data_IF_704400036894
#
_entry.id   IF_704400036894
#
_cell.length_a   1.000
_cell.length_b   1.000
_cell.length_c   1.000
_cell.angle_alpha   90.00
_cell.angle_beta   90.00
_cell.angle_gamma   90.00
#
_symmetry.space_group_name_H-M   'P 1'
#
loop_
_entity.id
_entity.type
_entity.pdbx_description
1 polymer ?
#
# COMPACT_ATOMS: atom_id res chain seq x y z
N UNK A 1 -6.61 -24.03 3.25
CA UNK A 1 -6.15 -23.94 4.27
C UNK A 1 -6.47 -23.38 5.36
N UNK A 2 -7.27 -21.97 5.25
CA UNK A 2 -7.98 -21.72 6.58
C UNK A 2 -9.15 -22.30 6.92
N UNK A 3 -9.86 -23.34 5.99
CA UNK A 3 -11.03 -24.37 7.04
C UNK A 3 -10.44 -25.23 7.35
N UNK A 4 -9.06 -25.59 7.43
CA UNK A 4 -8.82 -27.00 8.22
C UNK A 4 -7.93 -26.06 10.09
N UNK A 5 -7.76 -24.73 10.11
CA UNK A 5 -7.26 -24.31 11.11
C UNK A 5 -8.64 -24.20 11.86
N UNK A 6 -9.85 -23.35 10.93
CA UNK A 6 -11.36 -23.38 11.91
C UNK A 6 -11.66 -24.70 12.31
N UNK A 7 -11.44 -25.66 12.18
CA UNK A 7 -11.98 -27.13 12.27
C UNK A 7 -11.04 -27.47 13.55
N UNK A 8 -9.94 -27.35 13.54
CA UNK A 8 -8.99 -27.90 14.63
C UNK A 8 -9.48 -26.93 15.95
N UNK A 9 -9.80 -25.70 15.97
CA UNK A 9 -9.17 -24.74 17.17
C UNK A 9 -11.36 -25.12 17.20
N UNK A 10 -12.53 -25.60 16.66
CA UNK A 10 -13.65 -25.85 17.30
C UNK A 10 -13.61 -27.07 18.13
N UNK A 11 -12.66 -28.38 17.20
CA UNK A 11 -12.69 -29.46 18.10
C UNK A 11 -11.46 -29.13 19.44
N UNK A 12 -10.71 -28.46 19.48
CA UNK A 12 -10.24 -28.43 20.65
C UNK A 12 -11.10 -27.06 21.80
N UNK A 13 -11.81 -26.65 21.69
CA UNK A 13 -13.04 -25.93 22.20
C UNK A 13 -13.86 -26.83 22.76
N UNK A 14 -14.38 -28.04 22.30
CA UNK A 14 -15.20 -29.09 22.50
C UNK A 14 -14.78 -29.98 23.45
N UNK A 15 -13.36 -30.31 23.53
CA UNK A 15 -12.55 -31.30 24.46
C UNK A 15 -12.28 -30.84 25.55
N UNK A 16 -12.56 -29.40 26.30
CA UNK A 16 -12.07 -28.97 26.99
C UNK A 16 -13.24 -28.87 27.87
N UNK A 17 -14.16 -29.73 27.71
CA UNK A 17 -15.74 -29.35 28.76
C UNK A 17 -15.55 -30.46 29.79
N UNK A 18 -16.40 -29.76 30.78
CA UNK A 18 -16.36 -30.74 32.09
C UNK A 18 -15.77 -30.39 33.32
N UNK A 19 -15.79 -29.06 33.49
CA UNK A 19 -16.01 -28.64 35.28
C UNK A 19 -16.90 -27.08 34.97
N UNK A 20 -18.05 -27.25 36.06
CA UNK A 20 -18.42 -25.92 36.15
C UNK A 20 -17.96 -24.73 36.43
N UNK A 21 -17.25 -24.16 35.20
CA UNK A 21 -16.38 -22.80 35.34
C UNK A 21 -17.67 -22.13 34.49
N UNK A 22 -18.22 -20.58 35.48
CA UNK A 22 -19.13 -20.02 35.16
C UNK A 22 -19.37 -19.49 33.93
N UNK A 23 -20.44 -19.40 33.24
CA UNK A 23 -20.63 -18.88 31.67
C UNK A 23 -19.88 -17.33 31.97
N UNK A 24 -20.23 -16.56 32.96
CA UNK A 24 -19.59 -15.29 32.76
C UNK A 24 -18.41 -15.26 32.39
N UNK A 25 -17.36 -16.13 32.48
CA UNK A 25 -15.36 -16.27 32.51
C UNK A 25 -15.43 -17.07 30.83
N UNK A 26 -16.29 -17.85 30.61
CA UNK A 26 -16.52 -17.93 28.55
C UNK A 26 -16.14 -16.55 28.10
N UNK A 27 -17.39 -16.27 28.43
CA UNK A 27 -18.04 -14.76 27.86
C UNK A 27 -17.06 -13.67 27.52
N UNK A 28 -16.30 -13.76 28.95
CA UNK A 28 -15.14 -12.70 28.92
C UNK A 28 -14.25 -13.36 27.71
N UNK A 29 -13.80 -14.35 28.19
CA UNK A 29 -12.65 -14.85 27.23
C UNK A 29 -12.46 -14.96 25.79
N UNK A 30 -13.92 -15.36 25.51
CA UNK A 30 -14.77 -14.75 23.93
C UNK A 30 -14.46 -13.68 23.21
N UNK A 31 -15.03 -12.70 24.00
CA UNK A 31 -14.94 -11.17 24.10
C UNK A 31 -13.39 -10.58 23.80
N UNK A 32 -12.55 -11.07 24.38
CA UNK A 32 -11.21 -10.22 24.46
C UNK A 32 -10.74 -11.22 23.25
N UNK A 33 -10.73 -12.49 22.68
CA UNK A 33 -10.20 -13.08 21.52
C UNK A 33 -11.12 -12.17 20.39
N UNK A 34 -12.23 -12.13 20.96
CA UNK A 34 -13.20 -11.19 18.98
C UNK A 34 -12.24 -9.37 19.19
N UNK A 35 -11.98 -9.32 20.35
CA UNK A 35 -11.40 -8.29 20.07
C UNK A 35 -9.71 -7.79 19.64
N UNK A 36 -9.33 -8.77 19.88
CA UNK A 36 -7.78 -9.27 19.51
C UNK A 36 -7.84 -9.27 18.02
N UNK A 37 -8.67 -10.10 17.72
CA UNK A 37 -9.23 -10.26 16.29
C UNK A 37 -9.55 -8.90 15.19
N UNK A 38 -10.13 -8.29 15.94
CA UNK A 38 -10.54 -6.90 15.49
C UNK A 38 -9.14 -5.55 15.45
N UNK A 39 -8.24 -5.74 16.15
CA UNK A 39 -6.69 -4.90 16.19
C UNK A 39 -6.05 -5.29 15.18
N UNK A 40 -5.96 -6.59 14.33
CA UNK A 40 -5.03 -6.71 12.94
C UNK A 40 -5.63 -5.80 11.81
N UNK A 41 -6.75 -5.51 11.92
CA UNK A 41 -7.49 -4.89 10.92
C UNK A 41 -7.20 -3.17 10.32
N UNK A 42 -5.67 -2.36 11.07
CA UNK A 42 -5.03 -1.32 11.08
C UNK A 42 -4.54 -0.79 10.27
N UNK A 43 -3.66 -1.78 10.03
CA UNK A 43 -2.50 -1.55 9.17
C UNK A 43 -2.15 -1.20 7.56
N UNK A 44 -2.94 -1.22 6.62
CA UNK A 44 -3.48 -0.68 5.62
C UNK A 44 -4.05 0.75 5.47
N UNK A 45 -3.20 1.64 4.56
CA UNK A 45 -3.74 2.62 4.39
C UNK A 45 -5.06 2.74 3.53
N UNK A 46 -5.82 3.19 4.63
CA UNK A 46 -7.32 3.51 3.63
C UNK A 46 -6.79 4.59 1.99
N UNK A 47 -7.52 4.64 1.40
CA UNK A 47 -7.20 5.17 0.22
C UNK A 47 -8.47 6.09 -0.12
N UNK A 48 -8.91 7.67 -0.36
CA UNK A 48 -10.44 8.09 -0.95
C UNK A 48 -10.34 8.45 -2.30
N UNK A 49 -10.32 7.71 -3.47
CA UNK A 49 -10.82 8.54 -4.73
C UNK A 49 -10.57 9.74 -4.76
N UNK A 50 -9.95 10.47 -5.60
CA UNK A 50 -9.88 12.24 -5.69
C UNK A 50 -9.83 12.39 -7.00
N UNK A 51 -10.52 13.42 -7.82
CA UNK A 51 -10.62 13.95 -8.86
C UNK A 51 -9.00 14.39 -9.19
N UNK A 52 -8.54 15.19 -8.42
CA UNK A 52 -7.28 16.09 -8.27
C UNK A 52 -6.42 15.93 -7.78
N UNK A 53 -4.93 16.22 -7.74
CA UNK A 53 -4.24 16.20 -7.03
C UNK A 53 -3.22 17.35 -6.86
N UNK A 54 -2.44 18.01 -5.96
CA UNK A 54 -1.16 19.09 -6.31
C UNK A 54 -0.03 18.50 -7.13
N UNK A 55 0.13 17.39 -7.32
CA UNK A 55 1.29 16.48 -8.34
C UNK A 55 0.38 16.81 -9.88
N UNK A 56 -0.52 16.62 -10.06
CA UNK A 56 -1.37 16.00 -11.21
C UNK A 56 -0.52 17.01 -12.15
N UNK A 57 -0.31 18.73 -12.49
CA UNK A 57 0.16 19.32 -13.15
C UNK A 57 2.11 19.05 -13.99
N UNK A 58 2.50 18.67 -12.38
CA UNK A 58 4.00 18.07 -12.28
C UNK A 58 4.32 16.69 -13.10
N UNK A 59 2.67 15.93 -12.95
CA UNK A 59 3.20 14.43 -13.41
C UNK A 59 2.90 14.59 -14.70
N UNK A 60 2.68 15.41 -15.39
CA UNK A 60 1.97 15.49 -16.86
C UNK A 60 3.03 14.38 -17.90
N UNK A 61 3.85 14.81 -17.87
CA UNK A 61 5.07 13.63 -18.88
C UNK A 61 4.91 12.27 -18.04
N UNK A 62 4.77 11.73 -17.01
CA UNK A 62 4.87 10.59 -16.62
C UNK A 62 3.55 10.10 -16.87
N UNK A 63 2.22 10.94 -17.04
CA UNK A 63 1.05 10.35 -17.05
C UNK A 63 0.95 9.18 -17.67
N UNK A 64 1.55 9.58 -19.56
CA UNK A 64 1.10 8.38 -20.27
C UNK A 64 1.81 7.07 -19.76
N UNK A 65 2.97 6.72 -18.84
CA UNK A 65 3.51 5.91 -18.46
C UNK A 65 2.60 4.77 -17.66
N UNK A 66 2.12 5.77 -16.34
CA UNK A 66 1.08 5.26 -15.44
C UNK A 66 0.09 5.00 -15.69
N UNK A 67 -0.51 5.66 -17.38
CA UNK A 67 -1.59 5.22 -17.82
C UNK A 67 -1.50 3.95 -18.85
N UNK A 68 -0.60 3.67 -19.28
CA UNK A 68 -0.06 2.60 -20.39
C UNK A 68 -1.37 1.37 -20.33
N UNK A 69 -1.50 0.40 -21.26
CA UNK A 69 -1.88 -0.45 -21.23
C UNK A 69 -0.80 -1.65 -20.32
N UNK A 70 -1.32 -2.30 -19.57
CA UNK A 70 -0.56 -3.46 -18.46
C UNK A 70 -0.02 -4.59 -19.33
N UNK A 71 1.42 -4.45 -19.58
CA UNK A 71 1.51 -5.66 -20.52
C UNK A 71 0.98 -7.32 -20.68
N UNK A 72 1.32 -7.99 -21.30
CA UNK A 72 0.97 -9.73 -20.93
C UNK A 72 1.27 -10.03 -20.03
N UNK A 73 0.40 -10.71 -19.03
CA UNK A 73 0.95 -11.33 -17.88
C UNK A 73 1.59 -12.30 -17.92
N UNK A 74 3.28 -12.33 -18.02
CA UNK A 74 4.00 -13.22 -17.89
C UNK A 74 3.82 -13.83 -16.96
N UNK A 75 4.64 -15.07 -16.47
CA UNK A 75 4.63 -15.39 -15.23
C UNK A 75 4.85 -14.95 -13.92
N UNK A 76 4.51 -15.49 -12.95
CA UNK A 76 4.20 -15.42 -12.15
C UNK A 76 5.23 -14.33 -11.13
N UNK A 77 5.65 -12.57 -10.91
CA UNK A 77 6.48 -12.23 -10.76
C UNK A 77 6.98 -12.51 -9.43
N UNK A 78 8.43 -12.82 -9.51
CA UNK A 78 9.07 -13.22 -7.48
C UNK A 78 9.44 -12.20 -7.30
N UNK A 79 9.58 -11.94 -5.61
CA UNK A 79 9.77 -10.90 -4.82
C UNK A 79 11.26 -10.91 -5.35
N UNK A 80 11.99 -11.76 -5.66
CA UNK A 80 13.85 -11.90 -5.96
C UNK A 80 14.02 -11.04 -7.37
N UNK A 81 12.71 -11.33 -8.27
CA UNK A 81 13.40 -10.18 -9.74
C UNK A 81 13.20 -9.10 -9.47
N UNK A 82 11.84 -9.13 -8.63
CA UNK A 82 11.66 -7.25 -7.93
C UNK A 82 12.70 -6.63 -6.98
N UNK A 83 13.36 -7.35 -6.22
CA UNK A 83 14.79 -6.76 -5.71
C UNK A 83 15.60 -6.42 -6.22
N UNK A 84 15.57 -7.41 -7.52
CA UNK A 84 17.20 -7.40 -8.58
C UNK A 84 16.72 -5.70 -9.23
N UNK A 85 15.73 -5.81 -9.48
CA UNK A 85 15.13 -3.76 -10.08
C UNK A 85 15.07 -3.24 -9.23
N UNK A 86 15.55 -3.25 -8.00
CA UNK A 86 15.54 -2.19 -7.07
C UNK A 86 16.89 -2.16 -6.86
N UNK A 87 17.98 -3.33 -6.48
CA UNK A 87 19.02 -3.13 -6.55
C UNK A 87 19.84 -1.96 -7.72
N UNK A 88 19.05 -3.01 -8.76
CA UNK A 88 19.72 -2.05 -9.80
C UNK A 88 19.66 -0.49 -9.82
N UNK A 89 18.08 -0.07 -9.32
CA UNK A 89 17.80 1.34 -9.82
C UNK A 89 18.52 2.02 -8.56
N UNK A 90 18.54 1.23 -7.48
CA UNK A 90 18.84 1.83 -6.40
C UNK A 90 20.82 2.16 -6.26
N UNK A 91 21.82 1.75 -7.26
CA UNK A 91 22.46 1.55 -7.98
C UNK A 91 23.14 2.78 -8.71
N UNK A 92 21.74 3.50 -9.14
CA UNK A 92 21.68 4.57 -9.66
C UNK A 92 22.40 5.84 -8.57
N UNK A 93 23.14 6.44 -9.29
CA UNK A 93 23.17 7.97 -8.24
C UNK A 93 22.27 8.81 -7.68
N UNK A 94 22.04 9.35 -6.73
CA UNK A 94 20.91 10.35 -6.16
C UNK A 94 21.28 11.48 -6.92
N UNK A 95 20.47 12.10 -7.65
CA UNK A 95 20.93 13.71 -7.75
C UNK A 95 18.96 14.42 -8.06
N UNK A 96 19.13 15.61 -7.17
CA UNK A 96 17.73 16.11 -7.27
C UNK A 96 17.17 16.21 -8.63
N UNK A 97 16.10 16.42 -9.32
CA UNK A 97 15.16 16.54 -10.28
C UNK A 97 14.12 17.58 -10.14
N UNK A 98 14.07 18.92 -10.70
CA UNK A 98 12.61 19.70 -10.58
C UNK A 98 11.53 18.47 -11.40
N UNK A 99 11.89 18.18 -12.38
CA UNK A 99 10.96 17.51 -13.26
C UNK A 99 10.53 15.92 -12.77
N UNK A 100 9.37 15.13 -13.06
CA UNK A 100 9.53 13.53 -13.16
C UNK A 100 10.50 13.48 -14.11
N UNK A 101 11.64 12.44 -14.35
CA UNK A 101 12.45 11.61 -15.18
C UNK A 101 11.28 10.40 -15.78
N UNK A 102 11.48 10.18 -17.05
CA UNK A 102 11.01 9.24 -17.40
C UNK A 102 11.64 8.23 -17.51
N UNK A 103 11.52 6.10 -17.87
CA UNK A 103 11.94 5.83 -17.43
C UNK A 103 13.40 5.45 -18.05
N UNK A 104 13.18 6.31 -19.41
CA UNK A 104 14.74 6.04 -20.40
C UNK A 104 15.32 7.15 -19.79
N UNK A 105 14.76 8.35 -19.69
CA UNK A 105 15.71 9.52 -18.85
C UNK A 105 16.57 8.78 -17.56
N UNK A 106 15.97 7.90 -16.56
CA UNK A 106 16.78 7.47 -15.73
C UNK A 106 17.60 6.22 -15.77
N UNK A 107 16.96 5.27 -16.90
CA UNK A 107 18.43 4.66 -17.54
C UNK A 107 19.77 5.40 -18.18
N UNK A 108 19.29 6.36 -18.71
CA UNK A 108 20.55 6.77 -19.69
C UNK A 108 21.02 7.92 -19.51
N UNK A 109 20.60 8.44 -17.96
CA UNK A 109 21.03 9.59 -17.03
C UNK A 109 22.01 8.73 -15.88
N UNK A 110 22.74 9.96 -15.35
CA UNK A 110 24.15 9.67 -14.66
C UNK A 110 23.33 9.76 -13.42
N UNK A 111 22.06 10.50 -13.02
CA UNK A 111 21.35 10.43 -11.80
C UNK A 111 19.77 10.23 -11.80
N UNK A 112 19.42 9.87 -10.99
CA UNK A 112 18.20 10.13 -10.60
C UNK A 112 17.19 10.56 -9.32
N UNK A 113 16.18 10.55 -9.09
CA UNK A 113 15.39 11.20 -7.40
C UNK A 113 15.18 10.37 -7.21
N UNK A 114 14.17 10.09 -5.91
CA UNK A 114 12.90 9.38 -5.62
C UNK A 114 11.56 8.74 -6.89
N UNK A 115 11.68 10.04 -7.17
CA UNK A 115 10.43 10.28 -8.50
C UNK A 115 10.70 9.44 -9.41
N UNK A 116 11.87 10.05 -10.35
CA UNK A 116 12.81 8.77 -11.61
C UNK A 116 12.52 7.69 -11.11
N UNK A 117 13.22 7.06 -10.03
CA UNK A 117 13.44 5.73 -9.44
C UNK A 117 12.12 5.17 -9.83
N UNK A 118 11.46 5.64 -8.76
CA UNK A 118 9.75 4.90 -8.52
C UNK A 118 9.10 4.82 -9.38
N UNK A 119 9.42 5.50 -10.97
CA UNK A 119 8.14 5.41 -12.21
C UNK A 119 8.96 4.07 -12.65
N UNK A 120 10.64 4.48 -12.96
CA UNK A 120 10.74 3.64 -13.82
C UNK A 120 10.70 1.92 -13.36
N UNK A 121 10.44 1.72 -11.80
CA UNK A 121 10.55 0.51 -11.09
C UNK A 121 8.47 0.11 -11.70
N UNK A 122 7.97 1.06 -11.29
CA UNK A 122 6.64 0.84 -11.83
C UNK A 122 6.56 0.44 -13.54
N UNK A 123 6.79 1.19 -13.94
CA UNK A 123 7.39 0.83 -15.42
C UNK A 123 7.33 -0.54 -15.60
N UNK A 124 8.27 -0.84 -15.45
CA UNK A 124 9.06 -2.28 -15.14
C UNK A 124 8.08 -3.48 -14.62
N UNK A 125 6.83 -3.26 -13.74
CA UNK A 125 6.34 -4.05 -13.39
C UNK A 125 5.01 -4.02 -14.19
N UNK A 126 5.02 -2.98 -14.41
CA UNK A 126 3.37 -2.91 -15.50
C UNK A 126 3.59 -3.06 -16.71
N UNK A 127 4.78 -3.15 -17.09
CA UNK A 127 4.71 -3.84 -18.57
C UNK A 127 5.19 -4.87 -18.58
N UNK A 128 4.92 -5.81 -17.71
CA UNK A 128 5.04 -7.37 -17.33
C UNK A 128 3.63 -7.57 -16.39
N UNK A 129 2.86 -6.92 -16.44
CA UNK A 129 1.54 -7.43 -16.60
C UNK A 129 1.35 -7.30 -14.88
N UNK A 130 1.88 -6.65 -14.25
CA UNK A 130 1.87 -6.95 -12.39
C UNK A 130 0.77 -5.52 -12.10
N UNK A 131 -0.22 -6.04 -11.57
CA UNK A 131 -1.57 -5.71 -11.17
C UNK A 131 -1.58 -4.93 -9.59
N UNK A 132 -2.48 -4.47 -9.38
CA UNK A 132 -2.17 -3.98 -7.85
C UNK A 132 -0.62 -3.19 -7.25
N UNK A 133 -0.41 -2.53 -8.46
CA UNK A 133 0.89 -1.36 -8.10
C UNK A 133 0.37 0.30 -8.30
N UNK A 134 0.85 0.66 -6.88
CA UNK A 134 0.80 2.66 -6.55
C UNK A 134 1.89 2.89 -6.68
N UNK A 135 2.02 4.13 -7.27
CA UNK A 135 2.94 5.03 -7.01
C UNK A 135 2.60 5.66 -6.25
N UNK A 136 2.85 6.04 -4.97
CA UNK A 136 2.97 6.80 -3.90
C UNK A 136 3.62 7.69 -3.80
N UNK A 137 3.17 9.11 -3.43
CA UNK A 137 3.88 10.11 -2.75
C UNK A 137 3.17 10.51 -1.25
N UNK A 138 4.34 10.73 -0.55
CA UNK A 138 4.21 10.88 1.24
C UNK A 138 5.46 11.40 1.90
N UNK A 139 5.53 10.96 2.99
CA UNK A 139 6.59 11.53 3.41
C UNK A 139 7.44 10.40 4.15
N UNK A 140 8.78 10.10 3.88
CA UNK A 140 9.07 9.02 4.96
C UNK A 140 9.38 8.80 6.09
N UNK A 141 9.75 9.63 6.63
CA UNK A 141 9.58 10.02 8.50
C UNK A 141 8.06 10.82 8.15
N UNK A 142 7.49 10.75 9.84
CA UNK A 142 6.55 11.86 9.79
C UNK A 142 7.09 13.40 9.85
N UNK A 143 8.54 13.10 10.91
CA UNK A 143 9.48 14.49 10.98
C UNK A 143 9.71 15.14 9.69
N UNK A 144 9.86 14.23 8.39
CA UNK A 144 10.17 14.76 7.06
C UNK A 144 9.26 16.02 6.85
N UNK A 145 10.07 17.10 6.62
CA UNK A 145 9.80 18.73 5.74
C UNK A 145 9.63 18.04 4.16
N UNK A 146 10.28 16.78 3.59
CA UNK A 146 10.08 16.90 2.14
C UNK A 146 9.35 16.18 1.79
N UNK A 147 8.71 15.74 0.71
CA UNK A 147 7.87 14.81 0.20
C UNK A 147 9.34 13.86 -0.37
N UNK A 148 8.48 12.82 -0.65
CA UNK A 148 9.12 11.11 -0.71
C UNK A 148 8.09 10.18 -1.99
N UNK A 149 8.69 9.72 -3.09
CA UNK A 149 8.20 8.42 -4.14
C UNK A 149 8.83 7.37 -3.59
N UNK A 150 7.87 6.13 -3.44
CA UNK A 150 8.03 5.12 -3.47
C UNK A 150 6.82 4.37 -4.15
N UNK A 151 6.81 2.65 -4.68
CA UNK A 151 5.27 2.32 -4.79
C UNK A 151 5.34 1.33 -3.73
N UNK A 152 3.88 0.83 -3.60
CA UNK A 152 2.98 -0.08 -2.90
C UNK A 152 2.53 -1.39 -3.47
N UNK A 153 3.11 -2.22 -3.60
CA UNK A 153 2.60 -3.52 -4.09
C UNK A 153 1.76 -4.52 -3.42
N UNK A 154 0.03 -4.87 -4.08
CA UNK A 154 -0.45 -5.73 -3.00
C UNK A 154 -0.59 -6.59 -3.62
N UNK A 155 -0.21 -7.94 -2.63
CA UNK A 155 0.09 -9.14 -3.46
C UNK A 155 -1.14 -10.30 -2.59
N UNK A 156 -1.18 -10.80 -2.87
CA UNK A 156 -2.07 -11.74 -1.76
C UNK A 156 -1.62 -12.56 -0.68
N UNK A 157 -0.07 -12.30 -0.53
CA UNK A 157 0.67 -12.07 0.88
C UNK A 157 0.38 -10.96 1.21
N UNK A 158 0.01 -9.98 1.35
CA UNK A 158 0.19 -9.01 1.64
C UNK A 158 0.72 -7.54 0.87
N UNK A 159 0.51 -6.25 1.40
CA UNK A 159 1.19 -5.21 0.92
C UNK A 159 2.72 -4.84 1.27
N UNK A 160 3.65 -4.57 0.05
CA UNK A 160 5.07 -4.84 -0.09
C UNK A 160 5.21 -3.05 -0.54
N UNK A 161 6.42 -2.42 0.18
CA UNK A 161 7.01 -1.56 -0.05
C UNK A 161 7.89 -1.91 -0.99
N UNK A 162 7.92 -0.68 -2.30
CA UNK A 162 9.30 -1.09 -3.20
C UNK A 162 10.16 0.74 -3.35
N UNK A 163 11.27 0.77 -2.33
CA UNK A 163 11.63 2.07 -2.84
C UNK A 163 13.37 1.97 -2.96
N UNK A 164 13.18 2.22 -4.06
CA UNK A 164 14.45 1.98 -4.89
C UNK A 164 16.05 3.40 -4.64
N UNK A 165 14.89 3.89 -3.89
CA UNK A 165 16.45 5.17 -3.27
C UNK A 165 16.47 5.20 -2.06
N UNK A 166 16.33 3.97 -1.09
CA UNK A 166 16.58 4.11 -0.14
C UNK A 166 16.96 2.64 0.41
N UNK A 167 15.95 1.33 -0.03
CA UNK A 167 15.98 0.40 0.31
C UNK A 167 16.96 -0.65 -0.95
N UNK A 168 17.28 -1.89 -0.41
CA UNK A 168 18.03 -2.84 -1.63
C UNK A 168 17.33 -3.49 -1.86
N UNK A 169 15.71 -4.09 -0.66
CA UNK A 169 14.98 -5.14 -1.38
C UNK A 169 13.31 -4.56 -1.02
N UNK A 170 12.72 -5.16 -1.52
CA UNK A 170 10.88 -4.73 -1.11
C UNK A 170 10.91 -5.45 0.40
N UNK A 171 10.01 -4.96 0.99
CA UNK A 171 9.65 -5.65 2.42
C UNK A 171 8.11 -5.24 2.46
N UNK A 172 7.68 -5.99 3.68
CA UNK A 172 6.11 -5.98 3.98
C UNK A 172 5.61 -4.69 4.42
N UNK A 173 4.64 -3.99 4.25
CA UNK A 173 4.33 -2.55 4.72
C UNK A 173 4.23 -2.79 5.99
N UNK A 174 3.58 -4.22 6.96
CA UNK A 174 3.48 -3.97 7.91
C UNK A 174 4.62 -4.23 8.96
N UNK A 175 6.14 -4.22 8.32
CA UNK A 175 7.55 -3.97 8.87
C UNK A 175 7.93 -2.98 8.79
N UNK A 176 7.54 -1.67 8.18
CA UNK A 176 7.31 -0.31 8.44
C UNK A 176 7.12 0.60 9.85
N UNK A 177 7.81 1.15 10.30
CA UNK A 177 7.39 1.50 11.48
C UNK A 177 6.01 2.38 11.42
N UNK A 178 5.24 3.00 11.96
CA UNK A 178 3.90 4.21 12.13
C UNK A 178 4.64 5.23 11.72
N UNK A 179 5.66 4.90 12.15
CA UNK A 179 5.95 6.74 11.92
C UNK A 179 6.72 7.12 9.95
N UNK A 180 7.36 5.97 9.68
CA UNK A 180 7.41 6.02 8.51
C UNK A 180 6.68 5.12 7.16
N UNK A 181 7.37 6.08 6.25
CA UNK A 181 5.97 5.40 5.06
C UNK A 181 4.84 5.74 4.91
N UNK A 182 4.51 7.34 5.54
CA UNK A 182 3.39 7.91 5.37
C UNK A 182 2.85 8.40 4.19
N UNK A 183 2.02 7.58 3.11
CA UNK A 183 1.18 8.45 2.14
C UNK A 183 0.09 9.28 2.32
N UNK A 184 0.83 9.93 1.12
CA UNK A 184 -0.52 11.64 1.18
C UNK A 184 -1.15 11.25 -0.26
N UNK A 185 -0.64 10.60 -1.19
CA UNK A 185 -1.30 10.68 -2.07
C UNK A 185 -1.14 9.06 -3.28
N UNK A 186 -1.36 8.39 -3.98
CA UNK A 186 -1.53 7.39 -4.35
C UNK A 186 -1.79 7.36 -5.90
N UNK A 187 -1.21 6.89 -7.02
CA UNK A 187 -1.71 6.84 -8.08
C UNK A 187 -1.76 5.17 -9.01
N UNK A 188 -2.82 4.81 -9.70
CA UNK A 188 -2.68 3.80 -9.77
C UNK A 188 -3.57 3.75 -11.59
N UNK A 189 -2.47 3.78 -12.31
CA UNK A 189 -2.84 3.95 -13.93
C UNK A 189 -4.05 5.46 -13.95
N UNK A 190 -4.94 5.92 -13.99
CA UNK A 190 -5.35 7.11 -14.42
C UNK A 190 -5.99 7.38 -12.84
N UNK A 191 -6.12 6.44 -12.09
CA UNK A 191 -6.94 6.76 -11.12
C UNK A 191 -5.88 7.24 -10.03
N UNK A 192 -6.68 8.50 -8.91
CA UNK A 192 -5.82 9.55 -8.02
C UNK A 192 -6.49 8.87 -6.85
N UNK A 193 -5.72 8.82 -5.58
CA UNK A 193 -6.15 8.29 -4.52
C UNK A 193 -5.28 9.94 -3.61
N UNK A 194 -6.36 10.00 -2.39
CA UNK A 194 -5.76 10.97 -1.20
C UNK A 194 -5.70 9.51 -0.27
N UNK A 195 -4.24 9.40 0.68
CA UNK A 195 -4.66 8.73 2.13
C UNK A 195 -5.46 8.95 2.83
N UNK A 196 -6.13 8.30 3.62
CA UNK A 196 -7.21 8.79 4.59
C UNK A 196 -6.42 8.47 6.25
N UNK A 197 -6.79 9.93 6.53
CA UNK A 197 -6.28 10.25 7.98
C UNK A 197 -7.54 9.57 8.86
N UNK A 198 -7.32 8.95 9.72
CA UNK A 198 -8.39 8.48 10.72
C UNK A 198 -9.63 9.74 11.02
N UNK A 199 -9.21 10.48 11.17
CA UNK A 199 -10.00 12.07 11.04
C UNK A 199 -10.60 12.17 10.02
N UNK A 200 -10.75 12.03 8.71
CA UNK A 200 -11.11 11.67 7.24
C UNK A 200 -12.07 10.38 7.27
N UNK A 201 -11.60 9.59 7.63
CA UNK A 201 -12.67 8.29 7.56
C UNK A 201 -13.89 8.85 8.42
N UNK A 202 -13.47 9.64 9.62
CA UNK A 202 -14.59 9.71 10.46
C UNK A 202 -16.34 10.42 9.67
N UNK A 203 -15.40 11.21 9.14
CA UNK A 203 -16.08 12.80 8.43
C UNK A 203 -16.83 11.99 7.14
N UNK A 204 -16.16 11.03 6.79
CA UNK A 204 -16.63 10.48 5.19
C UNK A 204 -17.73 9.74 5.93
N UNK A 205 -17.71 9.13 6.89
CA UNK A 205 -18.73 8.07 7.48
C UNK A 205 -20.19 9.08 7.85
N UNK A 206 -19.89 10.25 8.45
CA UNK A 206 -21.13 10.78 8.83
C UNK A 206 -21.80 11.83 7.58
N UNK A 207 -20.82 12.04 6.10
CA UNK A 207 -21.37 12.56 5.54
C UNK A 207 -22.87 11.50 4.53
N UNK A 208 -21.89 10.44 4.59
CA UNK A 208 -22.62 9.19 3.75
C UNK A 208 -24.57 8.96 4.63
N UNK A 209 -23.99 9.13 5.74
CA UNK A 209 -25.05 8.92 7.07
C UNK A 209 -26.25 9.59 6.91
N UNK A 210 -25.88 11.30 6.82
CA UNK A 210 -27.09 11.98 6.50
C UNK A 210 -27.42 12.66 5.21
N UNK A 211 -26.77 11.71 4.25
CA UNK A 211 -27.66 11.64 3.12
C UNK A 211 -28.49 10.60 2.74
N UNK A 212 -28.52 9.62 3.78
CA UNK A 212 -29.50 8.51 3.77
C UNK A 212 -30.64 8.85 4.42
N UNK A 213 -30.87 9.90 5.36
CA UNK A 213 -31.52 10.70 5.96
C UNK A 213 -32.55 11.52 5.47
N UNK A 214 -32.00 11.91 4.33
CA UNK A 214 -32.79 12.97 3.63
C UNK A 214 -33.43 12.67 2.37
N UNK A 215 -33.51 11.08 1.88
CA UNK A 215 -34.40 10.51 1.13
C UNK A 215 -35.51 9.54 1.61
N UNK A 216 -35.57 9.85 2.67
CA UNK A 216 -37.05 9.65 3.43
C UNK A 216 -37.62 10.16 4.24
N UNK A 217 -37.75 11.77 3.58
CA UNK A 217 -38.66 12.91 4.09
C UNK A 217 -39.06 13.43 2.20
#
# INVERSE_FOLDING_TARGET
>A
MAWAVLVVIITIMVTISIRPYSLRKVAFVGFALFCLSCLSAFAQSAYITVNSTPYDRQMTRIRPILSSASGHKDETISISLVNHWIGNLRAIPYGFSMEWKTPEEVQLGAYADCKGKAVALYNALHSRGVENVRLVIGKRMWTSRKTHAWLEWTTAGGTYILDPTINWSAFRAERAGRSSYIPLYAYDGTRKYRAATCTGLLASNRFLRGQHVASRL
#
